data_IF_489770542717
#
_entry.id   IF_489770542717
#
_cell.length_a   1.000
_cell.length_b   1.000
_cell.length_c   1.000
_cell.angle_alpha   90.00
_cell.angle_beta   90.00
_cell.angle_gamma   90.00
#
_symmetry.space_group_name_H-M   'P 1'
#
loop_
_entity.id
_entity.type
_entity.pdbx_description
1 polymer ?
#
# COMPACT_ATOMS: atom_id res chain seq x y z
N UNK A 1 -35.14 -3.53 9.62
CA UNK A 1 -34.05 -4.68 10.15
C UNK A 1 -33.05 -5.56 9.05
N UNK A 2 -34.23 -5.74 8.00
CA UNK A 2 -33.59 -6.91 7.01
C UNK A 2 -32.83 -6.25 6.09
N UNK A 3 -33.04 -4.79 5.95
CA UNK A 3 -31.98 -4.29 5.18
C UNK A 3 -30.10 -3.87 5.91
N UNK A 4 -30.30 -4.23 6.93
CA UNK A 4 -29.30 -3.82 8.15
C UNK A 4 -28.43 -4.72 7.64
N UNK A 5 -29.48 -6.10 7.64
CA UNK A 5 -28.75 -7.45 7.35
C UNK A 5 -28.18 -7.91 6.07
N UNK A 6 -28.99 -7.23 5.10
CA UNK A 6 -27.92 -7.17 3.59
C UNK A 6 -27.01 -6.35 3.61
N UNK A 7 -26.69 -5.45 3.85
CA UNK A 7 -25.92 -4.59 4.05
C UNK A 7 -24.44 -5.23 4.71
N UNK A 8 -24.94 -5.63 5.69
CA UNK A 8 -23.41 -6.38 6.34
C UNK A 8 -23.03 -7.90 6.13
N UNK A 9 -24.20 -8.32 5.58
CA UNK A 9 -23.43 -9.37 4.63
C UNK A 9 -22.82 -9.21 2.76
N UNK A 10 -23.16 -8.24 2.86
CA UNK A 10 -22.77 -7.47 1.23
C UNK A 10 -21.26 -6.93 2.11
N UNK A 11 -20.97 -6.47 2.45
CA UNK A 11 -19.69 -5.50 3.05
C UNK A 11 -18.58 -6.65 3.49
N UNK A 12 -19.40 -8.26 4.20
CA UNK A 12 -18.84 -9.40 4.45
C UNK A 12 -18.45 -10.02 3.31
N UNK A 13 -19.48 -10.10 2.16
CA UNK A 13 -18.52 -10.92 1.28
C UNK A 13 -17.87 -9.89 0.27
N UNK A 14 -17.84 -9.11 -0.09
CA UNK A 14 -16.94 -7.87 -0.61
C UNK A 14 -15.51 -7.61 0.07
N UNK A 15 -15.25 -7.81 1.25
CA UNK A 15 -14.30 -7.86 2.06
C UNK A 15 -13.37 -9.63 1.88
N UNK A 16 -14.31 -10.41 2.20
CA UNK A 16 -13.74 -11.91 1.60
C UNK A 16 -13.48 -12.46 0.42
N UNK A 17 -13.95 -11.59 -1.22
CA UNK A 17 -13.90 -12.00 -2.01
C UNK A 17 -13.53 -10.85 -2.82
N UNK A 18 -13.25 -9.65 -2.39
CA UNK A 18 -12.54 -8.61 -3.58
C UNK A 18 -11.75 -7.59 -2.75
N UNK A 19 -10.87 -8.02 -2.04
CA UNK A 19 -9.98 -7.14 -1.34
C UNK A 19 -9.38 -6.17 -2.11
N UNK A 20 -9.41 -6.01 -2.95
CA UNK A 20 -8.82 -5.23 -4.32
C UNK A 20 -9.74 -4.25 -4.65
N UNK A 21 -11.31 -4.21 -3.95
CA UNK A 21 -12.15 -2.88 -4.16
C UNK A 21 -12.33 -2.32 -2.75
N UNK A 22 -11.21 -3.03 -1.70
CA UNK A 22 -11.17 -2.19 -0.75
C UNK A 22 -9.87 -1.02 -0.46
N UNK A 23 -8.75 -1.93 -1.21
CA UNK A 23 -7.22 -1.20 -1.44
C UNK A 23 -7.60 -1.18 -2.61
N UNK A 24 -7.45 -0.27 -3.63
CA UNK A 24 -7.04 0.25 -5.19
C UNK A 24 -5.67 -0.53 -5.48
N UNK A 25 -5.24 -1.51 -5.98
CA UNK A 25 -4.55 -2.41 -6.77
C UNK A 25 -2.94 -1.59 -6.68
N UNK A 26 -2.82 -0.15 -6.52
CA UNK A 26 -1.84 0.77 -7.08
C UNK A 26 -2.12 2.03 -6.50
N UNK A 27 -0.94 2.44 -5.52
CA UNK A 27 -1.16 3.73 -4.65
C UNK A 27 0.25 4.22 -4.48
N UNK A 28 0.32 5.44 -4.30
CA UNK A 28 1.34 6.03 -4.43
C UNK A 28 1.73 6.53 -2.81
N UNK A 29 3.20 5.86 -2.58
CA UNK A 29 3.87 6.38 -1.18
C UNK A 29 5.60 6.92 -1.83
N UNK A 30 5.63 7.70 0.04
CA UNK A 30 6.82 7.77 -0.06
C UNK A 30 7.77 7.59 0.82
N UNK A 31 8.89 7.33 -0.38
CA UNK A 31 10.30 6.22 0.93
C UNK A 31 10.28 7.11 2.35
N UNK A 32 10.21 7.28 3.32
CA UNK A 32 10.32 7.36 4.79
C UNK A 32 12.00 7.15 5.37
N UNK A 33 12.57 5.90 4.76
CA UNK A 33 13.47 5.39 5.09
C UNK A 33 14.33 4.04 4.62
N UNK A 34 15.40 4.07 4.32
CA UNK A 34 16.07 2.85 3.34
C UNK A 34 17.41 1.83 4.34
N UNK A 35 16.96 0.96 4.56
CA UNK A 35 18.08 0.49 5.01
C UNK A 35 18.76 -0.26 4.06
N UNK A 36 19.88 -0.96 3.86
CA UNK A 36 20.56 -1.46 2.82
C UNK A 36 20.56 -3.01 3.65
N UNK A 37 20.02 -4.31 2.23
CA UNK A 37 20.14 -5.49 3.31
C UNK A 37 20.90 -6.13 2.83
N UNK A 38 22.00 -6.25 2.41
CA UNK A 38 22.67 -7.10 0.90
C UNK A 38 22.61 -6.71 -0.20
N UNK A 39 21.94 -7.62 -0.86
CA UNK A 39 21.88 -7.55 -2.39
C UNK A 39 20.12 -6.81 -2.49
N UNK A 40 19.33 -6.70 -1.10
CA UNK A 40 18.44 -5.89 -1.18
C UNK A 40 18.14 -4.59 -0.58
N UNK A 41 16.99 -3.62 -1.09
CA UNK A 41 17.22 -2.69 0.19
C UNK A 41 15.47 -2.90 0.88
N UNK A 42 15.80 -2.61 2.09
CA UNK A 42 14.42 -2.77 2.79
C UNK A 42 14.23 -1.45 3.11
N UNK A 43 12.64 -0.92 2.55
CA UNK A 43 12.09 0.30 2.18
C UNK A 43 11.16 0.53 3.68
N UNK A 44 11.08 1.50 4.34
CA UNK A 44 9.77 1.89 4.92
C UNK A 44 8.84 2.88 4.20
N UNK A 45 8.10 2.69 3.53
CA UNK A 45 6.68 3.02 3.27
C UNK A 45 5.88 3.98 3.75
N UNK A 46 5.45 5.40 3.57
CA UNK A 46 4.19 5.63 3.85
C UNK A 46 3.04 6.59 2.67
N UNK A 47 2.54 5.98 2.97
CA UNK A 47 1.26 5.83 1.89
C UNK A 47 0.46 7.34 1.67
N UNK A 48 0.73 8.14 0.27
CA UNK A 48 0.13 9.42 -0.12
C UNK A 48 -1.24 9.35 -1.04
N UNK A 49 -2.09 9.90 -0.37
CA UNK A 49 -3.54 10.37 -0.84
C UNK A 49 -3.59 10.79 -2.42
N UNK A 50 -4.27 10.11 -3.15
CA UNK A 50 -4.41 11.29 -4.57
C UNK A 50 -3.90 13.04 -4.07
N UNK A 51 -4.00 13.25 -3.23
CA UNK A 51 -3.84 15.33 -2.60
C UNK A 51 -1.92 15.40 -2.33
N UNK A 52 -1.24 14.67 -2.74
CA UNK A 52 -0.12 14.63 -2.13
C UNK A 52 -0.08 14.93 -0.35
N UNK A 53 -1.42 14.72 -0.04
CA UNK A 53 -0.87 14.33 1.42
C UNK A 53 -0.87 12.49 2.08
N UNK A 54 0.02 12.73 3.27
CA UNK A 54 -0.11 11.78 4.01
C UNK A 54 -1.83 10.72 4.14
N UNK A 55 -1.97 9.69 3.74
CA UNK A 55 -3.30 9.08 3.97
C UNK A 55 -2.93 8.68 5.35
N UNK A 56 -3.78 9.31 6.42
CA UNK A 56 -3.93 8.81 7.81
C UNK A 56 -4.38 7.37 8.27
N UNK A 57 -5.10 6.76 7.15
CA UNK A 57 -5.66 5.71 7.25
C UNK A 57 -4.55 4.30 7.19
N UNK A 58 -3.50 4.47 6.40
CA UNK A 58 -2.08 3.69 6.72
C UNK A 58 -1.33 3.97 7.38
N UNK A 59 -1.05 3.30 8.68
CA UNK A 59 0.10 3.59 9.25
C UNK A 59 1.51 3.46 8.31
N UNK A 60 2.72 3.58 8.71
CA UNK A 60 3.88 3.35 7.52
C UNK A 60 4.29 2.24 7.68
N UNK A 61 4.49 1.43 6.73
CA UNK A 61 4.75 -0.01 6.42
C UNK A 61 6.10 -0.73 6.14
N UNK A 62 6.75 -0.71 6.90
CA UNK A 62 8.06 -1.03 7.16
C UNK A 62 8.49 -2.51 6.82
N UNK A 63 9.72 -3.18 6.53
CA UNK A 63 10.29 -4.17 5.51
C UNK A 63 9.77 -4.41 3.93
N UNK A 64 9.93 -3.26 2.83
CA UNK A 64 9.59 -4.01 1.73
C UNK A 64 10.50 -4.04 1.05
N UNK A 65 10.90 -4.96 0.44
CA UNK A 65 12.16 -5.30 0.02
C UNK A 65 11.99 -4.96 -1.30
N UNK A 66 12.95 -4.35 -1.89
CA UNK A 66 12.94 -4.41 -3.30
C UNK A 66 14.79 -3.83 -3.89
N UNK A 67 15.01 -4.17 -5.19
CA UNK A 67 16.20 -4.32 -5.51
C UNK A 67 16.38 -2.95 -6.75
N UNK A 68 15.11 -2.27 -6.91
CA UNK A 68 15.32 -0.81 -7.26
C UNK A 68 16.16 0.04 -5.78
N UNK A 69 17.31 0.55 -6.28
CA UNK A 69 17.65 1.87 -5.21
C UNK A 69 17.14 3.13 -5.42
N UNK A 70 16.18 3.50 -4.41
CA UNK A 70 15.14 4.39 -4.69
C UNK A 70 15.94 5.29 -3.52
N UNK A 71 15.93 6.54 -3.51
CA UNK A 71 16.40 7.31 -2.36
C UNK A 71 15.11 7.84 -1.31
N UNK A 72 15.33 7.72 0.05
CA UNK A 72 14.77 8.00 0.98
C UNK A 72 13.99 9.80 0.88
N UNK A 73 12.80 10.12 0.78
CA UNK A 73 11.98 11.36 0.47
C UNK A 73 11.40 11.26 -0.51
N UNK A 74 11.51 10.12 -1.73
CA UNK A 74 11.44 9.96 -3.26
C UNK A 74 10.05 9.62 -3.01
N UNK A 75 9.41 9.39 -4.16
CA UNK A 75 7.79 9.05 -4.16
C UNK A 75 7.74 7.97 -4.98
N UNK A 76 7.19 6.81 -4.83
CA UNK A 76 6.83 5.32 -5.55
C UNK A 76 5.69 5.12 -6.26
N UNK A 77 5.52 4.24 -6.98
CA UNK A 77 4.18 3.50 -7.02
C UNK A 77 4.48 2.16 -6.45
N UNK A 78 3.62 1.98 -5.38
CA UNK A 78 3.55 0.50 -5.33
C UNK A 78 2.20 0.03 -5.21
N UNK A 79 2.45 -1.73 -5.55
CA UNK A 79 1.26 -2.92 -5.77
C UNK A 79 0.53 -2.96 -4.45
N UNK A 80 -0.62 -3.39 -4.27
CA UNK A 80 -1.07 -4.01 -2.94
C UNK A 80 -1.10 -5.74 -3.46
N UNK A 81 -0.16 -6.63 -3.41
CA UNK A 81 -0.57 -7.82 -4.19
C UNK A 81 -1.50 -8.49 -3.36
N UNK A 82 -2.18 -9.08 -4.61
CA UNK A 82 -3.78 -9.67 -4.05
C UNK A 82 -4.24 -9.00 -3.00
N UNK A 83 -4.51 -7.81 -2.52
CA UNK A 83 -5.50 -6.94 -1.77
C UNK A 83 -4.72 -7.09 -0.73
N UNK A 84 -3.41 -7.94 0.16
CA UNK A 84 -2.88 -8.08 1.14
C UNK A 84 -2.08 -6.65 1.53
N UNK A 85 -1.85 -6.30 2.74
CA UNK A 85 -0.60 -5.61 2.98
C UNK A 85 0.70 -6.09 2.82
N UNK A 86 1.10 -6.22 1.41
CA UNK A 86 2.21 -7.11 1.01
C UNK A 86 2.68 -5.71 -0.29
N UNK A 87 3.31 -4.79 -0.08
CA UNK A 87 3.51 -3.53 -0.91
C UNK A 87 4.78 -3.95 -1.37
N UNK A 88 4.29 -4.49 -3.28
CA UNK A 88 5.45 -4.07 -4.07
C UNK A 88 6.06 -3.09 -4.80
N UNK A 89 7.47 -2.75 -5.10
CA UNK A 89 7.86 -0.94 -5.59
C UNK A 89 7.94 -1.10 -7.05
N UNK A 90 7.09 -0.89 -7.82
CA UNK A 90 7.59 -0.59 -8.96
C UNK A 90 8.40 0.30 -9.72
N UNK A 91 8.53 1.22 -9.21
CA UNK A 91 9.25 2.12 -9.69
C UNK A 91 9.12 3.77 -9.30
N UNK A 92 9.51 4.65 -9.35
CA UNK A 92 9.88 6.33 -8.65
C UNK A 92 9.35 6.71 -9.85
N UNK A 93 8.24 7.80 -9.13
CA UNK A 93 6.89 7.87 -9.75
C UNK A 93 7.19 9.68 -9.53
N UNK A 94 7.65 10.88 -10.39
CA UNK A 94 7.30 12.09 -9.77
C UNK A 94 6.24 12.80 -9.52
#
# INVERSE_FOLDING_TARGET
>A
MLEEMIKSVIDKQIADTYPHLQLPSLLRAKITKVTPSGEWFEYSLKIIGKTGEFDERYPEIPGVLSKLQVDSGKYVAIGLLYGELNPYIFGEVA
#
